data_IF_475635648614
#
_entry.id   IF_475635648614
#
_cell.length_a   1.000
_cell.length_b   1.000
_cell.length_c   1.000
_cell.angle_alpha   90.00
_cell.angle_beta   90.00
_cell.angle_gamma   90.00
#
_symmetry.space_group_name_H-M   'P 1'
#
loop_
_entity.id
_entity.type
_entity.pdbx_description
1 polymer ?
#
# COMPACT_ATOMS: atom_id res chain seq x y z
N UNK A 1 10.59 -30.85 28.67
CA UNK A 1 9.60 -31.25 28.03
C UNK A 1 9.12 -30.51 26.95
N UNK A 2 9.05 -31.70 25.44
CA UNK A 2 9.17 -31.06 24.56
C UNK A 2 7.68 -30.43 23.85
N UNK A 3 6.44 -30.31 24.34
CA UNK A 3 5.89 -29.33 24.30
C UNK A 3 6.25 -27.70 24.36
N UNK A 4 7.02 -27.63 25.37
CA UNK A 4 7.11 -26.42 26.14
C UNK A 4 8.83 -26.22 24.99
N UNK A 5 9.08 -26.76 24.19
CA UNK A 5 10.10 -26.52 23.21
C UNK A 5 9.58 -25.77 21.95
N UNK A 6 8.52 -25.66 21.65
CA UNK A 6 7.58 -25.65 20.16
C UNK A 6 7.64 -23.94 20.15
N UNK A 7 7.95 -23.46 19.14
CA UNK A 7 8.24 -22.36 18.95
C UNK A 7 6.88 -21.98 18.77
N UNK A 8 6.40 -20.57 19.45
CA UNK A 8 5.47 -19.75 19.08
C UNK A 8 5.66 -18.93 18.15
N UNK A 9 4.25 -18.65 17.33
CA UNK A 9 4.47 -18.25 16.50
C UNK A 9 4.98 -16.36 16.50
N UNK A 10 5.22 -15.71 15.61
CA UNK A 10 5.68 -14.46 15.84
C UNK A 10 5.23 -13.69 14.67
N UNK A 11 4.96 -12.79 15.30
CA UNK A 11 4.61 -11.49 13.40
C UNK A 11 4.37 -10.32 14.22
N UNK A 12 5.51 -9.59 13.35
CA UNK A 12 5.53 -8.48 13.91
C UNK A 12 6.36 -7.25 12.74
N UNK A 13 5.56 -5.96 13.19
CA UNK A 13 5.82 -5.12 12.05
C UNK A 13 7.21 -4.65 12.56
N UNK A 14 7.78 -4.90 11.75
CA UNK A 14 9.62 -4.32 12.37
C UNK A 14 9.77 -2.93 12.05
N UNK A 15 9.84 -2.66 10.82
CA UNK A 15 10.16 -1.36 9.79
C UNK A 15 8.98 -1.02 8.94
N UNK A 16 8.44 0.10 8.76
CA UNK A 16 7.16 0.93 7.88
C UNK A 16 8.53 1.58 7.13
N UNK A 17 8.09 2.02 5.75
CA UNK A 17 8.78 2.88 5.05
C UNK A 17 8.07 3.33 3.50
N UNK A 18 8.49 4.82 3.11
CA UNK A 18 7.91 5.05 1.72
C UNK A 18 9.12 4.45 0.97
N UNK A 19 8.91 3.04 0.16
CA UNK A 19 10.06 2.82 -0.70
C UNK A 19 10.34 3.50 -2.09
N UNK A 20 9.09 4.38 -2.58
CA UNK A 20 9.28 4.58 -3.68
C UNK A 20 8.09 6.03 -4.25
N UNK A 21 8.52 7.26 -4.42
CA UNK A 21 7.34 8.02 -4.80
C UNK A 21 7.61 8.90 -5.57
N UNK A 22 6.58 9.51 -6.32
CA UNK A 22 6.62 10.07 -7.44
C UNK A 22 5.27 10.78 -7.46
N UNK A 23 5.37 12.09 -7.71
CA UNK A 23 4.06 12.98 -8.03
C UNK A 23 4.66 14.01 -9.44
N UNK A 24 3.52 13.79 -9.94
CA UNK A 24 3.53 14.51 -11.25
C UNK A 24 2.41 15.98 -11.20
N UNK A 25 2.25 16.96 -11.80
CA UNK A 25 1.35 17.95 -11.85
C UNK A 25 2.04 18.10 -13.49
N UNK A 26 1.62 17.74 -14.67
CA UNK A 26 1.83 17.83 -16.19
C UNK A 26 1.85 19.14 -16.45
N UNK A 27 0.56 20.10 -16.58
CA UNK A 27 0.35 21.17 -16.66
C UNK A 27 -0.30 22.11 -15.84
N UNK A 28 -0.26 23.36 -15.80
CA UNK A 28 -1.11 24.37 -14.45
C UNK A 28 -2.39 24.52 -15.23
N UNK A 29 -3.20 24.48 -15.95
CA UNK A 29 -3.99 24.89 -17.09
C UNK A 29 -5.06 23.89 -16.27
N UNK A 30 -5.16 22.70 -15.30
CA UNK A 30 -5.69 22.01 -14.71
C UNK A 30 -6.40 22.90 -14.00
N UNK A 31 -5.50 24.05 -13.06
CA UNK A 31 -5.81 24.64 -11.77
C UNK A 31 -7.03 25.99 -12.22
N UNK A 32 -7.07 25.70 -13.50
CA UNK A 32 -8.37 27.26 -14.00
C UNK A 32 -9.36 26.73 -14.44
N UNK A 33 -9.36 25.37 -14.29
CA UNK A 33 -11.09 24.44 -14.55
C UNK A 33 -11.69 23.67 -13.40
N UNK A 34 -13.08 24.05 -13.23
CA UNK A 34 -13.64 23.17 -12.34
C UNK A 34 -13.41 22.05 -11.86
N UNK A 35 -13.12 21.75 -10.59
CA UNK A 35 -12.67 20.45 -9.92
C UNK A 35 -13.76 19.36 -10.09
N UNK A 36 -13.69 18.45 -11.08
CA UNK A 36 -14.42 17.61 -11.12
C UNK A 36 -13.77 16.36 -11.56
N UNK A 37 -12.74 15.52 -11.07
CA UNK A 37 -12.05 14.52 -11.60
C UNK A 37 -12.37 13.16 -11.62
N UNK A 38 -11.85 12.18 -12.57
CA UNK A 38 -11.94 11.24 -12.61
C UNK A 38 -11.02 10.31 -12.12
N UNK A 39 -10.74 9.66 -11.31
CA UNK A 39 -9.94 8.75 -10.40
C UNK A 39 -9.81 7.47 -11.80
N UNK A 40 -8.36 7.07 -11.88
CA UNK A 40 -7.98 5.67 -12.06
C UNK A 40 -7.08 5.34 -10.92
N UNK A 41 -7.40 4.63 -10.23
CA UNK A 41 -6.65 4.06 -9.38
C UNK A 41 -6.16 2.14 -9.38
N UNK A 42 -4.96 2.31 -9.40
CA UNK A 42 -4.57 0.70 -9.44
C UNK A 42 -3.79 0.37 -8.27
N UNK A 43 -4.13 -0.71 -7.67
CA UNK A 43 -3.20 -0.75 -6.53
C UNK A 43 -3.09 -2.56 -6.75
N UNK A 44 -1.77 -2.92 -6.09
CA UNK A 44 -1.32 -4.13 -6.01
C UNK A 44 0.01 -4.04 -4.92
N UNK A 45 0.25 -5.51 -4.52
CA UNK A 45 1.00 -6.05 -3.63
C UNK A 45 1.91 -7.36 -3.97
N UNK A 46 3.07 -7.41 -3.00
CA UNK A 46 4.02 -7.76 -3.23
C UNK A 46 4.89 -7.99 -1.89
N UNK A 47 5.49 -9.29 -1.98
CA UNK A 47 6.34 -9.71 -0.89
C UNK A 47 7.36 -10.60 -1.55
N UNK A 48 8.61 -10.33 -0.53
CA UNK A 48 9.86 -10.89 -0.99
C UNK A 48 10.51 -11.34 0.75
N UNK A 49 11.04 -12.59 0.20
CA UNK A 49 11.27 -12.86 1.84
C UNK A 49 12.93 -12.76 1.28
N UNK A 50 13.74 -11.77 2.80
CA UNK A 50 14.91 -11.44 3.11
C UNK A 50 15.48 -12.62 3.50
N UNK A 51 15.13 -13.41 4.91
CA UNK A 51 15.65 -14.00 4.86
C UNK A 51 14.66 -15.21 5.72
N UNK A 52 15.23 -15.95 6.44
CA UNK A 52 14.86 -17.01 6.77
C UNK A 52 13.37 -16.68 7.88
N UNK A 53 13.12 -15.14 8.46
CA UNK A 53 12.36 -15.44 9.20
C UNK A 53 11.78 -13.74 9.07
N UNK A 54 12.32 -13.14 8.03
CA UNK A 54 11.69 -11.49 7.73
C UNK A 54 11.33 -11.54 6.07
N UNK A 55 10.35 -10.82 5.72
CA UNK A 55 9.91 -10.88 4.73
C UNK A 55 9.56 -9.10 4.73
N UNK A 56 9.87 -8.66 2.81
CA UNK A 56 9.53 -7.06 2.81
C UNK A 56 7.92 -7.81 1.87
N UNK A 57 6.60 -6.24 2.70
CA UNK A 57 5.80 -6.52 2.07
C UNK A 57 5.41 -5.20 1.17
N UNK A 58 4.90 -5.02 0.33
CA UNK A 58 4.98 -3.64 -0.47
C UNK A 58 3.56 -3.66 -1.29
N UNK A 59 2.75 -2.33 -0.44
CA UNK A 59 1.95 -1.73 -1.52
C UNK A 59 2.05 -0.88 -2.58
N UNK A 60 1.56 -0.96 -3.51
CA UNK A 60 2.06 0.13 -4.45
C UNK A 60 0.72 0.63 -5.32
N UNK A 61 0.25 2.16 -5.23
CA UNK A 61 -0.67 2.34 -5.60
C UNK A 61 -0.19 3.62 -6.94
N UNK A 62 -0.93 3.59 -7.71
CA UNK A 62 -0.74 4.51 -8.97
C UNK A 62 -2.35 5.21 -8.95
N UNK A 63 -1.94 6.77 -8.68
CA UNK A 63 -3.34 7.27 -8.78
C UNK A 63 -3.03 7.96 -10.11
N UNK A 64 -4.24 8.16 -11.19
CA UNK A 64 -3.90 9.09 -12.40
C UNK A 64 -5.52 9.55 -11.82
N UNK A 65 -5.42 11.13 -11.94
CA UNK A 65 -6.32 12.03 -12.03
C UNK A 65 -6.45 13.17 -13.46
N UNK A 66 -7.65 12.63 -14.03
CA UNK A 66 -7.89 13.23 -14.86
C UNK A 66 -9.48 14.56 -14.78
N UNK A 67 -8.82 15.45 -15.45
CA UNK A 67 -10.14 16.69 -15.15
C UNK A 67 -10.35 17.44 -16.28
N UNK A 68 -11.88 17.50 -17.07
CA UNK A 68 -11.84 17.97 -18.01
C UNK A 68 -11.31 17.54 -19.51
N UNK A 69 -11.04 16.64 -19.24
CA UNK A 69 -10.42 15.52 -20.25
C UNK A 69 -9.02 15.74 -20.54
N UNK A 70 -8.32 16.50 -19.21
CA UNK A 70 -6.85 16.28 -19.11
C UNK A 70 -6.09 15.88 -17.99
N UNK A 71 -4.77 15.07 -18.12
CA UNK A 71 -4.16 14.37 -16.65
C UNK A 71 -4.12 15.74 -16.02
N UNK A 72 -4.72 15.55 -14.51
CA UNK A 72 -4.18 16.61 -13.11
C UNK A 72 -3.31 16.32 -12.86
N UNK A 73 -2.81 15.03 -12.64
CA UNK A 73 -1.74 14.68 -11.34
C UNK A 73 -1.59 13.30 -11.94
N UNK A 74 -0.66 12.74 -11.38
CA UNK A 74 -0.13 11.14 -11.37
C UNK A 74 0.69 11.17 -10.05
N UNK A 75 -0.07 10.09 -9.25
CA UNK A 75 1.12 9.83 -8.09
C UNK A 75 1.02 8.48 -8.19
N UNK A 76 2.01 8.05 -7.97
CA UNK A 76 2.79 6.61 -7.14
C UNK A 76 3.20 6.44 -6.59
N UNK A 77 2.66 5.76 -5.33
CA UNK A 77 3.74 5.94 -4.08
C UNK A 77 3.76 4.07 -3.84
N UNK A 78 4.82 3.72 -3.36
CA UNK A 78 5.39 2.13 -3.04
C UNK A 78 5.37 2.37 -1.67
N UNK A 79 4.66 1.94 -0.81
CA UNK A 79 4.83 1.78 0.95
C UNK A 79 4.97 0.72 0.95
N UNK A 80 5.83 0.09 1.71
CA UNK A 80 6.56 -1.18 2.18
C UNK A 80 6.85 -0.84 3.77
N UNK A 81 7.02 -2.67 4.49
CA UNK A 81 7.42 -2.61 5.79
C UNK A 81 8.10 -4.09 5.76
N UNK A 82 8.96 -4.20 6.70
CA UNK A 82 9.60 -5.22 7.34
C UNK A 82 9.05 -5.95 8.20
N UNK A 83 8.59 -7.25 7.97
CA UNK A 83 7.81 -8.01 8.96
C UNK A 83 8.72 -9.53 9.11
N UNK A 84 8.61 -9.52 10.84
CA UNK A 84 9.15 -10.78 11.29
C UNK A 84 7.81 -11.77 10.75
N UNK A 85 8.22 -12.87 10.33
CA UNK A 85 7.22 -14.12 10.03
C UNK A 85 7.77 -15.16 10.93
N UNK A 86 7.72 -15.57 11.86
CA UNK A 86 8.61 -16.75 12.60
C UNK A 86 7.38 -17.75 12.83
N UNK A 87 7.63 -18.97 12.65
CA UNK A 87 7.26 -20.22 13.67
C UNK A 87 5.87 -20.46 13.22
N UNK A 88 5.46 -19.42 11.45
CA UNK A 88 4.11 -19.95 11.42
C UNK A 88 3.61 -21.10 10.87
N UNK A 89 2.51 -21.79 10.59
CA UNK A 89 2.30 -22.70 9.54
C UNK A 89 2.55 -22.28 8.12
N UNK A 90 3.55 -23.29 7.67
CA UNK A 90 3.21 -22.52 5.58
C UNK A 90 1.59 -22.09 5.33
N UNK A 91 0.67 -23.01 5.51
CA UNK A 91 -0.81 -23.14 5.02
C UNK A 91 -0.97 -21.57 5.42
N UNK A 92 -0.95 -20.95 6.52
CA UNK A 92 -1.05 -19.47 6.55
C UNK A 92 0.00 -18.30 5.94
N UNK A 93 0.92 -19.05 5.13
CA UNK A 93 1.46 -18.03 5.06
C UNK A 93 1.27 -16.60 4.15
N UNK A 94 0.80 -17.99 2.66
CA UNK A 94 -0.12 -16.92 1.98
C UNK A 94 -0.99 -15.83 2.42
N UNK A 95 -1.89 -16.14 3.19
CA UNK A 95 -3.11 -14.83 3.90
C UNK A 95 -1.89 -13.82 4.69
N UNK A 96 -1.23 -14.38 5.07
CA UNK A 96 -0.11 -13.28 6.09
C UNK A 96 0.20 -12.10 4.90
N UNK A 97 1.34 -12.52 4.08
CA UNK A 97 1.34 -11.92 2.92
C UNK A 97 0.54 -11.41 2.64
N UNK A 98 -0.32 -11.66 2.22
CA UNK A 98 -1.41 -11.13 1.17
C UNK A 98 -2.48 -10.30 1.91
N UNK A 99 -2.84 -10.43 2.88
CA UNK A 99 -3.98 -10.19 3.43
C UNK A 99 -3.55 -9.17 4.68
N UNK A 100 -2.90 -10.01 5.77
CA UNK A 100 -2.68 -9.30 7.18
C UNK A 100 -1.75 -8.27 7.01
N UNK A 101 -0.58 -8.36 6.36
CA UNK A 101 0.60 -7.03 6.08
C UNK A 101 0.04 -6.54 5.05
N UNK A 102 -0.59 -6.47 4.18
CA UNK A 102 -1.36 -5.27 3.50
C UNK A 102 -2.13 -4.49 4.45
N UNK A 103 -2.94 -4.94 4.71
CA UNK A 103 -3.52 -4.60 5.77
C UNK A 103 -2.91 -3.55 6.18
N UNK A 104 -1.83 -3.65 7.03
CA UNK A 104 -1.15 -3.30 8.47
C UNK A 104 -0.58 -1.77 7.68
N UNK A 105 -0.18 -2.05 6.66
CA UNK A 105 0.45 -0.63 5.75
C UNK A 105 -0.65 -0.05 4.82
N UNK A 106 -1.84 -0.84 5.06
CA UNK A 106 -2.65 0.37 3.76
C UNK A 106 -2.79 1.67 4.34
N UNK A 107 -2.77 2.35 5.84
CA UNK A 107 -3.24 3.49 6.37
C UNK A 107 -1.67 4.40 6.42
N UNK A 108 -0.79 3.71 6.01
CA UNK A 108 0.43 4.71 5.67
C UNK A 108 0.71 5.53 4.16
N UNK A 109 -0.07 4.09 3.60
CA UNK A 109 0.16 4.46 1.82
C UNK A 109 -0.94 5.10 1.78
N UNK A 110 -2.30 5.58 2.44
CA UNK A 110 -3.32 6.42 2.03
C UNK A 110 -2.51 7.68 2.31
N UNK A 111 -2.07 7.48 3.86
CA UNK A 111 -1.67 8.82 4.51
C UNK A 111 -0.10 9.60 3.34
N UNK A 112 0.54 8.65 2.43
CA UNK A 112 1.12 9.08 1.84
C UNK A 112 0.81 9.58 0.56
N UNK A 113 0.18 9.19 -0.12
CA UNK A 113 -1.08 9.61 -1.36
C UNK A 113 -1.59 10.99 -0.84
N UNK A 114 -2.31 11.00 0.48
CA UNK A 114 -3.00 12.22 0.51
C UNK A 114 -2.23 13.67 0.63
N UNK A 115 -0.75 13.05 1.41
CA UNK A 115 -0.03 13.88 1.20
C UNK A 115 0.98 14.84 0.07
N UNK A 116 1.17 14.01 -1.12
CA UNK A 116 1.47 14.53 -1.98
C UNK A 116 0.34 14.90 -2.77
N UNK A 117 -0.61 14.83 -2.66
CA UNK A 117 -2.04 15.20 -3.34
C UNK A 117 -2.36 16.55 -3.04
N UNK A 118 -2.29 16.75 -1.75
CA UNK A 118 -2.43 18.16 -1.05
C UNK A 118 -1.00 19.83 -1.23
N UNK A 119 -0.52 18.60 -0.99
CA UNK A 119 1.32 19.54 -1.93
C UNK A 119 0.97 19.72 -2.94
N UNK A 120 0.43 19.17 -3.80
CA UNK A 120 0.10 19.65 -5.20
C UNK A 120 -0.79 20.49 -5.55
N UNK A 121 -1.46 20.79 -4.38
CA UNK A 121 -2.67 21.87 -4.26
C UNK A 121 -3.88 21.53 -4.74
N UNK A 122 -4.59 20.22 -4.78
CA UNK A 122 -5.24 19.45 -4.81
C UNK A 122 -6.06 19.17 -4.15
N UNK A 123 -7.34 19.26 -3.72
CA UNK A 123 -8.46 18.44 -2.58
C UNK A 123 -7.84 17.24 -2.09
N UNK A 124 -7.75 17.26 -0.74
CA UNK A 124 -7.35 16.07 -0.31
C UNK A 124 -7.77 14.66 -1.18
N UNK A 125 -7.44 13.59 -0.75
CA UNK A 125 -8.03 12.28 -1.76
C UNK A 125 -7.12 11.18 -0.40
N UNK A 126 -8.37 11.11 0.04
CA UNK A 126 -8.33 9.92 1.24
C UNK A 126 -8.48 8.53 0.40
N UNK A 127 -8.04 7.55 -0.24
CA UNK A 127 -8.59 6.23 -0.38
C UNK A 127 -9.60 5.32 0.19
N UNK A 128 -10.53 4.85 -0.23
CA UNK A 128 -11.04 4.23 0.28
C UNK A 128 -10.65 2.62 1.18
N UNK A 129 -10.98 2.55 2.57
CA UNK A 129 -10.40 1.20 3.09
C UNK A 129 -10.69 0.07 1.54
N UNK A 130 -10.09 -0.48 2.01
CA UNK A 130 -9.82 -1.86 1.07
C UNK A 130 -9.78 -3.47 2.03
N UNK A 131 -11.08 -3.92 1.46
CA UNK A 131 -10.93 -5.11 2.43
C UNK A 131 -9.90 -6.71 2.17
N UNK A 132 -8.54 -6.31 2.55
CA UNK A 132 -7.59 -7.41 1.93
C UNK A 132 -7.86 -8.61 2.21
N UNK A 133 -9.01 -9.08 3.29
CA UNK A 133 -8.99 -10.73 3.74
C UNK A 133 -10.31 -10.69 2.15
N UNK A 134 -11.03 -10.09 1.79
CA UNK A 134 -12.11 -10.56 0.63
C UNK A 134 -11.35 -10.77 -0.29
N UNK A 135 -10.58 -9.41 -0.61
CA UNK A 135 -10.15 -9.37 -1.85
C UNK A 135 -9.05 -10.91 -1.98
N UNK A 136 -7.75 -11.74 -1.12
CA UNK A 136 -7.51 -12.84 -0.96
C UNK A 136 -8.43 -13.88 -0.95
N UNK A 137 -9.15 -13.73 -0.42
CA UNK A 137 -10.54 -14.87 -0.90
C UNK A 137 -10.73 -15.09 -1.80
N UNK A 138 -10.89 -13.73 -2.70
CA UNK A 138 -11.62 -13.82 -4.13
C UNK A 138 -10.73 -14.31 -5.06
N UNK A 139 -9.07 -14.59 -4.91
CA UNK A 139 -8.03 -15.12 -5.59
C UNK A 139 -7.38 -16.43 -4.97
#
# INVERSE_FOLDING_TARGET
>A
MSEEQQAQPQLALERIYTKDISFEVPGAQVFTKEWQPELNINLSSSAEKIDATHYEVALQVVVQANNAGETAFIVDVTQSGIFLVDSVEEERLPYILGAYCPNILFPFLREAVNDMVTKGSFPQLLLTPINFDAEFEAN
#
